data_IF_471964959128
#
_entry.id   IF_471964959128
#
_cell.length_a   1.000
_cell.length_b   1.000
_cell.length_c   1.000
_cell.angle_alpha   90.00
_cell.angle_beta   90.00
_cell.angle_gamma   90.00
#
_symmetry.space_group_name_H-M   'P 1'
#
loop_
_entity.id
_entity.type
_entity.pdbx_description
1 polymer ?
#
# COMPACT_ATOMS: atom_id res chain seq x y z
N UNK A 1 -12.13 18.07 16.07
CA UNK A 1 -11.90 17.07 15.05
C UNK A 1 -12.35 16.06 15.17
N UNK A 2 -12.50 14.96 14.24
CA UNK A 2 -12.68 14.07 14.24
C UNK A 2 -11.73 13.31 14.76
N UNK A 3 -11.88 11.99 15.57
CA UNK A 3 -10.92 10.70 16.61
C UNK A 3 -10.36 10.03 14.95
N UNK A 4 -9.29 10.36 15.00
CA UNK A 4 -8.01 9.59 13.89
C UNK A 4 -8.50 7.83 14.53
N UNK A 5 -8.54 7.23 13.47
CA UNK A 5 -8.51 5.33 13.45
C UNK A 5 -7.00 4.71 13.56
N UNK A 6 -7.26 4.56 14.67
CA UNK A 6 -5.32 3.85 15.13
C UNK A 6 -5.22 1.78 14.50
N UNK A 7 -4.49 1.62 13.81
CA UNK A 7 -4.83 0.85 12.84
C UNK A 7 -3.62 -0.25 12.81
N UNK A 8 -3.92 -1.33 13.34
CA UNK A 8 -2.37 -1.96 13.25
C UNK A 8 -2.06 -2.61 11.80
N UNK A 9 -1.52 -1.40 10.94
CA UNK A 9 -0.69 -1.81 9.70
C UNK A 9 0.71 -2.65 10.39
N UNK A 10 1.29 -3.76 9.46
CA UNK A 10 2.94 -3.81 9.89
C UNK A 10 3.82 -2.64 9.95
N UNK A 11 4.84 -2.34 10.70
CA UNK A 11 5.98 -1.66 10.31
C UNK A 11 6.60 -1.50 9.46
N UNK A 12 7.21 -3.06 9.23
CA UNK A 12 8.18 -3.70 8.12
C UNK A 12 7.21 -3.44 6.94
N UNK A 13 8.01 -2.69 5.50
CA UNK A 13 7.80 -2.40 4.51
C UNK A 13 7.19 -3.68 3.32
N UNK A 14 8.14 -4.76 3.67
CA UNK A 14 7.97 -6.01 2.98
C UNK A 14 6.84 -7.16 3.40
N UNK A 15 6.62 -6.87 4.89
CA UNK A 15 5.32 -7.18 5.70
C UNK A 15 3.59 -6.55 5.17
N UNK A 16 4.14 -5.53 5.08
CA UNK A 16 2.76 -4.37 4.54
C UNK A 16 2.44 -4.53 2.91
N UNK A 17 3.56 -4.54 1.91
CA UNK A 17 3.22 -5.17 0.70
C UNK A 17 2.24 -6.90 0.73
N UNK A 18 2.94 -7.11 1.21
CA UNK A 18 2.11 -8.69 1.63
C UNK A 18 0.97 -8.89 2.14
N UNK A 19 0.64 -8.43 3.01
CA UNK A 19 -0.88 -7.46 3.47
C UNK A 19 -1.62 -7.01 2.57
N UNK A 20 -0.88 -5.72 1.72
CA UNK A 20 -1.51 -5.21 0.63
C UNK A 20 -1.72 -6.50 -0.50
N UNK A 21 -1.27 -7.43 -0.52
CA UNK A 21 -1.40 -8.22 -2.17
C UNK A 21 -2.37 -9.45 -1.26
N UNK A 22 -2.62 -9.54 -0.10
CA UNK A 22 -3.89 -10.55 0.55
C UNK A 22 -4.80 -9.58 0.41
N UNK A 23 -5.13 -8.25 0.43
CA UNK A 23 -6.13 -7.39 0.81
C UNK A 23 -7.04 -7.05 -0.87
N UNK A 24 -5.74 -7.33 -1.70
CA UNK A 24 -5.76 -7.30 -3.17
C UNK A 24 -6.73 -8.28 -3.79
N UNK A 25 -6.04 -9.63 -3.38
CA UNK A 25 -6.78 -10.65 -3.76
C UNK A 25 -7.98 -11.06 -2.74
N UNK A 26 -8.37 -10.31 -2.33
CA UNK A 26 -9.70 -10.37 -1.64
C UNK A 26 -10.81 -9.05 -2.23
N UNK A 27 -10.33 -7.63 -2.93
CA UNK A 27 -10.92 -7.19 -3.72
C UNK A 27 -11.23 -7.92 -4.92
N UNK A 28 -10.36 -8.20 -5.66
CA UNK A 28 -10.51 -8.73 -7.23
C UNK A 28 -11.09 -10.17 -7.28
N UNK A 29 -12.23 -10.32 -5.35
CA UNK A 29 -13.07 -11.13 -5.64
C UNK A 29 -14.70 -11.18 -5.03
N UNK A 30 -14.66 -9.71 -4.62
CA UNK A 30 -15.51 -8.77 -4.26
C UNK A 30 -16.28 -8.42 -5.30
N UNK A 31 -17.49 -8.35 -5.72
CA UNK A 31 -18.59 -7.55 -6.43
C UNK A 31 -18.72 -6.14 -6.02
N UNK A 32 -17.95 -5.46 -4.47
CA UNK A 32 -18.24 -4.06 -4.02
C UNK A 32 -17.09 -3.26 -4.47
N UNK A 33 -16.53 -4.02 -5.04
CA UNK A 33 -14.72 -3.42 -5.37
C UNK A 33 -14.39 -3.28 -6.64
N UNK A 34 -13.79 -2.35 -7.31
CA UNK A 34 -13.12 -2.38 -9.04
C UNK A 34 -11.51 -2.21 -8.50
N UNK A 35 -10.47 -2.72 -8.85
CA UNK A 35 -9.44 -2.30 -8.99
C UNK A 35 -9.30 -1.44 -9.74
N UNK A 36 -9.15 0.26 -9.71
CA UNK A 36 -8.28 0.94 -10.24
C UNK A 36 -7.21 1.93 -9.46
N UNK A 37 -5.97 2.00 -10.23
CA UNK A 37 -4.99 2.11 -9.64
C UNK A 37 -4.46 3.67 -9.34
N UNK A 38 -5.17 4.48 -10.30
CA UNK A 38 -5.54 5.77 -10.35
C UNK A 38 -5.85 6.72 -9.01
N UNK A 39 -6.97 5.45 -8.06
CA UNK A 39 -7.54 6.47 -6.83
C UNK A 39 -6.94 5.37 -5.57
N UNK A 40 -7.74 5.70 -4.65
CA UNK A 40 -7.37 5.45 -3.06
C UNK A 40 -8.98 4.42 -2.63
N UNK A 41 -9.71 5.02 -2.29
CA UNK A 41 -10.68 4.43 -2.11
C UNK A 41 -12.28 5.10 -2.24
N UNK A 42 -12.54 5.07 -3.30
CA UNK A 42 -13.70 6.24 -4.34
C UNK A 42 -14.69 5.90 -4.33
N UNK A 43 -15.99 5.75 -3.70
CA UNK A 43 -17.13 5.09 -3.75
C UNK A 43 -18.07 5.80 -5.54
N UNK A 44 -17.80 5.06 -6.08
CA UNK A 44 -18.54 5.54 -7.60
C UNK A 44 -19.50 4.83 -7.77
N UNK A 45 -20.76 5.29 -8.57
CA UNK A 45 -21.53 4.47 -9.04
C UNK A 45 -22.21 3.05 -8.30
N UNK A 46 -22.09 3.30 -6.75
CA UNK A 46 -22.29 2.02 -5.93
C UNK A 46 -21.24 1.29 -6.24
N UNK A 47 -20.10 1.11 -6.81
CA UNK A 47 -18.82 0.33 -6.49
C UNK A 47 -17.73 1.63 -6.35
N UNK A 48 -16.96 0.75 -4.79
CA UNK A 48 -15.85 1.17 -4.74
C UNK A 48 -14.55 0.94 -5.60
N UNK A 49 -14.05 2.01 -6.27
CA UNK A 49 -12.80 1.92 -6.83
C UNK A 49 -11.79 2.12 -6.03
N UNK A 50 -10.81 1.21 -5.81
CA UNK A 50 -9.72 0.85 -5.06
C UNK A 50 -7.98 0.72 -5.83
N UNK A 51 -7.15 1.20 -5.51
CA UNK A 51 -5.80 1.34 -5.83
C UNK A 51 -5.19 -0.29 -4.69
N UNK A 52 -3.73 -0.29 -4.69
CA UNK A 52 -3.03 -1.54 -3.92
C UNK A 52 -3.20 -0.74 -2.57
N UNK A 53 -2.94 0.44 -2.56
CA UNK A 53 -3.13 1.39 -1.00
C UNK A 53 -4.62 1.00 -0.43
N UNK A 54 -5.74 1.62 -1.76
CA UNK A 54 -7.05 1.20 -1.34
C UNK A 54 -7.65 0.27 -0.90
N UNK A 55 -7.10 -1.23 -1.20
CA UNK A 55 -7.14 -2.43 -1.30
C UNK A 55 -6.84 -2.50 0.48
N UNK A 56 -5.87 -1.97 1.09
CA UNK A 56 -5.75 -2.35 2.83
C UNK A 56 -7.26 -1.13 3.01
N UNK A 57 -6.96 -0.20 2.57
CA UNK A 57 -7.87 0.69 3.01
C UNK A 57 -9.70 -0.33 3.59
N UNK A 58 -9.55 -0.92 2.06
CA UNK A 58 -11.07 -1.71 2.03
C UNK A 58 -11.14 -2.80 3.36
N UNK A 59 -10.25 -3.81 2.73
CA UNK A 59 -9.78 -5.01 3.80
C UNK A 59 -9.65 -4.62 5.22
N UNK A 60 -8.08 -4.74 5.21
CA UNK A 60 -7.49 -4.70 6.57
C UNK A 60 -8.08 -3.20 7.66
N UNK A 61 -8.60 -2.26 6.48
CA UNK A 61 -8.57 -0.84 7.96
C UNK A 61 -10.14 -0.73 8.00
N UNK A 62 -11.11 -2.28 7.29
CA UNK A 62 -12.44 -2.12 7.41
C UNK A 62 -13.34 -0.75 6.69
N UNK A 63 -12.84 0.05 5.33
CA UNK A 63 -13.62 1.02 5.22
C UNK A 63 -14.85 0.99 4.38
N UNK A 64 -15.60 1.61 5.06
CA UNK A 64 -16.86 1.55 4.16
C UNK A 64 -16.74 1.60 2.53
N UNK A 65 -17.37 0.78 2.07
CA UNK A 65 -17.20 0.57 0.44
C UNK A 65 -17.95 1.76 -0.41
N UNK A 66 -19.35 2.45 0.88
CA UNK A 66 -20.10 3.51 0.24
C UNK A 66 -19.08 5.32 0.74
N UNK A 67 -18.03 4.87 1.57
CA UNK A 67 -17.02 5.94 1.42
C UNK A 67 -16.08 6.19 0.95
N UNK A 68 -15.92 7.49 0.90
CA UNK A 68 -14.57 8.03 0.02
C UNK A 68 -13.51 8.24 1.42
N UNK A 69 -12.96 7.07 1.00
CA UNK A 69 -11.38 7.00 1.87
C UNK A 69 -10.04 7.32 1.36
N UNK A 70 -8.70 7.79 2.31
CA UNK A 70 -7.77 8.25 1.59
C UNK A 70 -6.77 8.24 2.87
N UNK A 71 -5.48 8.36 2.57
CA UNK A 71 -4.68 8.11 3.40
C UNK A 71 -4.89 9.76 4.86
N UNK A 72 -5.59 10.76 4.58
CA UNK A 72 -5.71 11.87 5.16
C UNK A 72 -6.63 11.74 6.19
N UNK A 73 -7.79 10.37 5.90
CA UNK A 73 -9.08 10.13 6.92
C UNK A 73 -8.13 9.52 7.81
N UNK A 74 -6.91 8.70 8.16
CA UNK A 74 -6.27 8.13 9.28
C UNK A 74 -5.22 8.91 9.97
N UNK A 75 -4.61 8.36 11.06
CA UNK A 75 -3.52 9.32 11.88
C UNK A 75 -2.40 8.94 10.95
N UNK A 76 -1.36 9.88 11.88
CA UNK A 76 -0.09 10.22 10.92
C UNK A 76 0.55 8.57 10.46
N UNK A 77 0.61 8.00 11.59
CA UNK A 77 1.38 6.52 10.92
C UNK A 77 0.71 5.82 10.44
N UNK A 78 -0.31 5.65 10.13
CA UNK A 78 -1.45 4.47 9.25
C UNK A 78 -1.42 5.52 7.62
N UNK A 79 -1.71 6.50 7.75
CA UNK A 79 -1.31 7.97 6.71
C UNK A 79 0.08 7.28 5.80
N UNK A 80 1.19 6.95 6.67
CA UNK A 80 2.51 7.33 6.00
C UNK A 80 2.65 5.65 5.40
N UNK A 81 2.08 4.87 6.42
CA UNK A 81 2.13 3.26 5.27
C UNK A 81 1.49 3.63 4.43
N UNK A 82 0.35 3.63 4.01
CA UNK A 82 -0.49 3.92 3.03
C UNK A 82 0.39 5.14 1.56
N UNK A 83 0.68 5.56 1.98
CA UNK A 83 1.28 6.68 1.33
C UNK A 83 2.93 5.83 0.76
N UNK A 84 3.33 5.36 2.04
CA UNK A 84 4.80 4.60 1.19
C UNK A 84 4.73 2.58 0.29
N UNK A 85 2.95 2.29 0.85
CA UNK A 85 2.34 1.31 -0.15
C UNK A 85 2.48 2.03 -1.61
N UNK A 86 1.97 3.13 -2.28
CA UNK A 86 1.92 4.00 -3.05
C UNK A 86 3.18 4.16 -4.00
N UNK A 87 4.02 4.86 -3.43
CA UNK A 87 5.52 4.71 -3.67
C UNK A 87 6.09 3.99 -4.14
N UNK A 88 6.06 2.65 -3.51
CA UNK A 88 6.24 1.18 -3.76
C UNK A 88 5.99 0.67 -4.43
N UNK A 89 4.35 1.22 -5.54
CA UNK A 89 3.63 0.60 -5.99
C UNK A 89 4.14 1.05 -7.83
N UNK A 90 4.60 2.34 -7.17
CA UNK A 90 4.83 3.54 -8.10
C UNK A 90 6.63 3.15 -8.69
N UNK A 91 7.34 2.91 -7.65
CA UNK A 91 8.71 1.84 -7.76
C UNK A 91 9.70 3.01 -7.32
N UNK A 92 9.17 3.79 -6.50
CA UNK A 92 9.83 4.86 -5.80
C UNK A 92 10.02 4.60 -4.25
N UNK A 93 10.87 3.08 -3.99
CA UNK A 93 11.42 2.60 -3.29
C UNK A 93 12.05 3.24 -2.22
N UNK A 94 13.12 4.22 -2.39
CA UNK A 94 13.55 5.03 -1.48
C UNK A 94 12.68 6.32 -0.59
N UNK A 95 11.70 6.83 -1.18
CA UNK A 95 10.67 7.86 -1.02
C UNK A 95 9.91 6.85 -0.14
N UNK A 96 9.66 5.32 -0.17
CA UNK A 96 8.56 4.93 1.14
C UNK A 96 9.16 4.95 2.08
N UNK A 97 10.59 4.51 2.02
CA UNK A 97 11.56 4.08 3.14
C UNK A 97 11.45 5.59 4.33
N UNK A 98 12.02 6.43 3.07
CA UNK A 98 12.09 7.92 3.94
C UNK A 98 10.57 7.68 4.68
N UNK A 99 9.62 8.39 3.75
CA UNK A 99 8.60 8.39 4.35
C UNK A 99 7.92 7.39 5.98
N UNK A 100 8.45 6.11 5.64
CA UNK A 100 7.91 5.15 6.91
C UNK A 100 9.43 5.82 8.34
N UNK A 101 10.61 6.14 7.95
CA UNK A 101 11.47 6.52 8.72
C UNK A 101 11.29 7.82 9.18
N UNK A 102 10.82 8.76 8.97
CA UNK A 102 10.23 9.92 9.10
C UNK A 102 9.26 10.21 10.63
N UNK A 103 8.25 8.70 10.79
CA UNK A 103 7.57 8.68 11.16
C UNK A 103 7.70 7.46 12.53
N UNK A 104 9.13 7.09 12.54
CA UNK A 104 9.99 6.33 13.43
C UNK A 104 8.88 4.74 13.44
N UNK A 105 8.60 4.63 11.95
CA UNK A 105 8.13 3.23 11.73
C UNK A 105 8.99 2.18 11.24
N UNK A 106 10.52 2.95 10.46
CA UNK A 106 11.78 2.18 10.47
C UNK A 106 12.88 2.77 10.49
N UNK A 107 13.89 2.15 11.05
CA UNK A 107 15.64 2.70 11.95
C UNK A 107 16.01 3.36 10.41
N UNK A 108 16.69 4.63 10.74
CA UNK A 108 17.32 5.35 10.10
C UNK A 108 18.83 4.97 8.90
N UNK A 109 18.91 4.31 9.57
CA UNK A 109 20.32 3.26 8.76
C UNK A 109 19.82 2.72 7.30
N UNK A 110 18.30 3.04 6.99
CA UNK A 110 17.98 2.09 5.93
C UNK A 110 18.49 3.17 4.35
N UNK A 111 18.51 4.16 4.36
CA UNK A 111 18.84 5.12 3.25
C UNK A 111 20.21 4.73 2.15
N UNK A 112 21.13 4.41 2.73
CA UNK A 112 22.50 3.53 1.67
C UNK A 112 21.95 2.44 1.64
N UNK A 113 20.77 1.52 1.70
CA UNK A 113 20.82 -0.19 0.95
C UNK A 113 20.07 0.40 -0.18
N UNK A 114 19.32 1.25 0.48
CA UNK A 114 18.29 1.44 -1.19
C UNK A 114 18.81 1.72 -2.53
N UNK A 115 19.23 2.70 -1.98
CA UNK A 115 20.21 3.83 -3.38
C UNK A 115 20.52 2.67 -4.53
N UNK A 116 20.47 1.65 -4.21
CA UNK A 116 20.48 0.92 -5.75
C UNK A 116 19.66 0.11 -6.30
N UNK A 117 18.10 -0.01 -5.59
CA UNK A 117 16.87 -0.88 -5.77
C UNK A 117 16.22 -0.06 -6.51
N UNK A 118 16.23 -0.04 -8.33
CA UNK A 118 15.65 0.16 -9.14
C UNK A 118 14.27 -0.72 -9.01
N UNK A 119 13.06 -0.07 -9.04
CA UNK A 119 11.97 -1.53 -9.31
C UNK A 119 10.31 -0.79 -9.59
N UNK A 120 10.31 -1.31 -11.13
CA UNK A 120 9.19 -0.84 -11.47
C UNK A 120 8.14 -1.82 -11.99
N UNK A 121 7.02 -2.42 -10.91
CA UNK A 121 6.12 -3.33 -11.71
C UNK A 121 5.76 -2.97 -12.44
N UNK A 122 5.02 -4.53 -13.59
CA UNK A 122 4.39 -4.15 -14.36
C UNK A 122 2.95 -2.95 -13.72
N UNK A 123 2.45 -2.15 -14.87
CA UNK A 123 1.23 -1.35 -14.38
C UNK A 123 -0.18 -2.85 -14.55
N UNK A 124 -0.94 -2.49 -13.35
CA UNK A 124 -2.31 -3.43 -13.44
C UNK A 124 -3.23 -4.07 -13.99
N UNK A 125 -3.19 -3.30 -15.17
CA UNK A 125 -4.02 -3.15 -15.93
C UNK A 125 -3.87 -3.71 -17.12
N UNK A 126 -2.17 -4.35 -17.06
CA UNK A 126 -1.70 -4.69 -18.54
C UNK A 126 -1.49 -6.42 -18.51
N UNK A 127 -1.32 -6.79 -16.60
CA UNK A 127 -1.48 -8.33 -16.09
C UNK A 127 -1.11 -7.77 -14.67
N UNK A 128 -2.48 -8.25 -14.19
CA UNK A 128 -2.78 -8.29 -12.84
C UNK A 128 -1.56 -9.14 -11.78
N UNK A 129 -1.22 -10.34 -12.83
CA UNK A 129 -0.13 -11.63 -12.02
C UNK A 129 0.75 -11.02 -12.20
N UNK A 130 1.37 -10.57 -13.23
CA UNK A 130 2.82 -10.05 -13.21
C UNK A 130 3.24 -8.97 -12.50
N UNK A 131 1.96 -8.04 -11.68
CA UNK A 131 1.99 -7.06 -10.91
C UNK A 131 2.04 -7.71 -9.60
N UNK A 132 1.00 -8.52 -8.99
CA UNK A 132 1.09 -9.05 -8.33
C UNK A 132 2.27 -9.74 -7.86
N UNK A 133 2.87 -11.01 -8.39
CA UNK A 133 4.46 -11.57 -8.64
C UNK A 133 5.74 -10.11 -8.37
N UNK A 134 5.40 -9.64 -9.26
CA UNK A 134 6.87 -7.95 -9.09
C UNK A 134 6.66 -7.68 -7.55
N UNK A 135 5.27 -7.14 -7.45
CA UNK A 135 5.58 -6.67 -5.90
C UNK A 135 5.80 -7.83 -4.63
N UNK A 136 5.41 -9.45 -4.97
CA UNK A 136 5.96 -10.29 -3.91
C UNK A 136 7.35 -10.36 -3.93
N UNK A 137 8.10 -10.21 -5.30
CA UNK A 137 9.52 -10.00 -6.02
C UNK A 137 10.29 -8.88 -4.98
N UNK A 138 9.50 -8.00 -4.94
CA UNK A 138 10.00 -6.44 -4.36
C UNK A 138 9.74 -6.52 -2.57
N UNK A 139 8.95 -7.23 -1.76
CA UNK A 139 8.69 -8.15 -0.35
C UNK A 139 9.65 -8.69 -0.21
N UNK A 140 10.26 -9.50 -1.15
CA UNK A 140 11.25 -10.44 -0.95
C UNK A 140 12.33 -10.18 -0.89
N UNK A 141 12.91 -9.01 -1.64
CA UNK A 141 14.15 -8.01 -1.60
C UNK A 141 14.61 -7.35 -0.41
N UNK A 142 12.99 -6.60 -0.05
CA UNK A 142 13.11 -6.05 1.06
C UNK A 142 13.55 -6.82 2.26
N UNK A 143 12.79 -7.60 2.72
CA UNK A 143 13.09 -9.51 3.52
C UNK A 143 14.92 -8.94 3.70
N UNK A 144 15.02 -9.60 2.47
CA UNK A 144 16.71 -9.49 2.50
C UNK A 144 17.42 -8.78 2.44
N UNK A 145 17.60 -7.49 2.58
CA UNK A 145 17.73 -6.15 3.10
C UNK A 145 17.51 -5.85 5.02
N UNK A 146 16.52 -6.37 5.07
CA UNK A 146 16.20 -5.98 6.52
C UNK A 146 14.66 -5.20 6.62
N UNK A 147 14.32 -5.15 5.69
CA UNK A 147 12.90 -4.23 5.20
C UNK A 147 11.61 -4.80 4.95
#
# INVERSE_FOLDING_TARGET
MPEQIEAKLPNEPSALIRLALGDLEKAEQSPDYEIEMGTWHDSYGGICEVCFAGTVIAGTLEGDPQADLSPSSYDVATRAKLNALDDLRCGSVASAIDVLALYDVVDDQALEITDGLSFVATHYDNSPEAFKREMGELADKLEEVGY
#
